data_IF_916832634881
#
_entry.id   IF_916832634881
#
_cell.length_a   1.000
_cell.length_b   1.000
_cell.length_c   1.000
_cell.angle_alpha   90.00
_cell.angle_beta   90.00
_cell.angle_gamma   90.00
#
_symmetry.space_group_name_H-M   'P 1'
#
loop_
_entity.id
_entity.type
_entity.pdbx_description
1 polymer ?
#
# COMPACT_ATOMS: atom_id res chain seq x y z
N UNK A 1 -95.50 42.64 -30.15
CA UNK A 1 -95.92 41.53 -28.96
C UNK A 1 -96.65 40.45 -30.00
N UNK A 2 -96.05 38.98 -30.64
CA UNK A 2 -96.92 38.20 -30.95
C UNK A 2 -96.32 36.78 -30.00
N UNK A 3 -97.22 36.20 -29.78
CA UNK A 3 -97.31 34.99 -28.38
C UNK A 3 -96.60 34.06 -29.08
N UNK A 4 -95.77 32.89 -27.92
CA UNK A 4 -94.92 31.90 -28.72
C UNK A 4 -95.74 30.74 -29.09
N UNK A 5 -95.86 30.29 -29.88
CA UNK A 5 -96.71 29.15 -30.67
C UNK A 5 -95.58 28.01 -30.07
N UNK A 6 -96.29 26.99 -29.46
CA UNK A 6 -96.04 25.67 -29.37
C UNK A 6 -95.47 24.61 -30.27
N UNK A 7 -94.48 24.28 -29.89
CA UNK A 7 -93.69 22.82 -30.98
C UNK A 7 -94.86 22.28 -31.19
N UNK A 8 -95.68 22.11 -31.99
CA UNK A 8 -96.43 20.70 -32.50
C UNK A 8 -95.58 19.36 -32.44
N UNK A 9 -96.12 18.33 -32.04
CA UNK A 9 -95.17 16.93 -32.19
C UNK A 9 -94.91 16.88 -33.84
N UNK A 10 -93.67 16.35 -33.97
CA UNK A 10 -93.57 15.92 -35.36
C UNK A 10 -94.56 14.87 -36.05
N UNK A 11 -94.90 14.57 -37.03
CA UNK A 11 -95.51 13.36 -37.40
C UNK A 11 -95.00 12.54 -37.46
N UNK A 12 -95.53 10.95 -36.50
CA UNK A 12 -94.91 9.15 -36.60
C UNK A 12 -94.23 9.30 -38.17
N UNK A 13 -93.24 9.20 -38.74
CA UNK A 13 -92.41 8.55 -39.81
C UNK A 13 -93.77 7.42 -40.42
N UNK A 14 -94.41 7.65 -41.52
CA UNK A 14 -95.07 6.58 -42.14
C UNK A 14 -94.25 5.54 -42.48
N UNK A 15 -94.40 4.38 -41.37
CA UNK A 15 -94.23 3.19 -42.06
C UNK A 15 -94.52 2.84 -43.50
N UNK A 16 -93.50 2.07 -44.06
CA UNK A 16 -93.94 1.70 -45.51
C UNK A 16 -94.62 0.26 -45.66
N UNK A 17 -95.85 -0.13 -46.49
CA UNK A 17 -95.96 -1.42 -46.37
C UNK A 17 -95.36 -2.64 -46.75
N UNK A 18 -95.30 -3.69 -46.27
CA UNK A 18 -94.04 -5.15 -46.57
C UNK A 18 -94.89 -6.14 -46.89
N UNK A 19 -94.49 -6.52 -48.43
CA UNK A 19 -94.45 -7.58 -49.35
C UNK A 19 -93.90 -8.24 -49.49
N UNK A 20 -94.49 -9.96 -50.16
CA UNK A 20 -93.09 -10.72 -49.83
C UNK A 20 -92.44 -11.04 -51.11
N UNK A 21 -92.25 -10.06 -51.90
CA UNK A 21 -90.49 -9.67 -52.66
C UNK A 21 -90.57 -7.67 -52.84
N UNK A 22 -90.39 -7.43 -51.59
CA UNK A 22 -89.82 -6.17 -50.85
C UNK A 22 -88.63 -5.45 -51.27
N UNK A 23 -88.14 -4.12 -51.39
CA UNK A 23 -86.84 -4.16 -51.18
C UNK A 23 -86.33 -4.50 -49.60
N UNK A 24 -85.11 -4.83 -49.64
CA UNK A 24 -84.15 -4.81 -48.09
C UNK A 24 -84.41 -3.96 -47.07
N UNK A 25 -85.52 -4.31 -46.02
CA UNK A 25 -85.69 -3.23 -45.37
C UNK A 25 -84.35 -2.13 -44.43
N UNK A 26 -83.39 -3.15 -44.52
CA UNK A 26 -82.38 -2.39 -43.72
C UNK A 26 -81.81 -1.11 -44.70
N UNK A 27 -81.35 -1.64 -46.27
CA UNK A 27 -80.61 -1.01 -47.27
C UNK A 27 -81.34 0.28 -47.20
N UNK A 28 -82.69 0.00 -47.04
CA UNK A 28 -83.99 1.49 -47.25
C UNK A 28 -83.95 2.03 -46.22
N UNK A 29 -83.55 1.78 -45.01
CA UNK A 29 -83.32 2.65 -44.04
C UNK A 29 -81.74 3.24 -43.53
N UNK A 30 -81.01 2.91 -44.10
CA UNK A 30 -80.22 2.71 -44.39
C UNK A 30 -80.22 4.36 -45.38
N UNK A 31 -80.45 3.82 -46.47
CA UNK A 31 -80.48 5.07 -47.62
C UNK A 31 -81.29 6.09 -46.92
N UNK A 32 -82.44 6.14 -46.48
CA UNK A 32 -83.29 7.35 -46.04
C UNK A 32 -83.04 7.83 -45.16
N UNK A 33 -82.23 7.35 -43.90
CA UNK A 33 -80.62 8.23 -43.03
C UNK A 33 -79.52 8.63 -43.46
N UNK A 34 -79.23 8.79 -44.70
CA UNK A 34 -78.53 8.99 -46.02
C UNK A 34 -79.30 10.30 -46.19
N UNK A 35 -80.35 10.08 -46.83
CA UNK A 35 -81.25 11.22 -48.04
C UNK A 35 -81.51 12.06 -46.52
N UNK A 36 -82.09 11.65 -45.30
CA UNK A 36 -81.88 12.52 -44.21
C UNK A 36 -81.16 13.34 -43.99
N UNK A 37 -80.13 12.41 -43.73
CA UNK A 37 -78.46 13.40 -43.41
C UNK A 37 -78.26 14.61 -44.63
N UNK A 38 -78.33 14.17 -45.93
CA UNK A 38 -78.38 14.81 -46.99
C UNK A 38 -79.09 16.10 -47.01
N UNK A 39 -80.65 16.13 -46.77
CA UNK A 39 -81.53 16.69 -46.67
C UNK A 39 -81.45 18.29 -45.32
N UNK A 40 -80.66 17.29 -44.21
CA UNK A 40 -80.44 18.08 -43.24
C UNK A 40 -79.12 19.13 -43.43
N UNK A 41 -78.26 19.03 -44.46
CA UNK A 41 -76.92 19.05 -44.81
C UNK A 41 -77.13 20.62 -45.77
N UNK A 42 -78.19 19.87 -46.68
CA UNK A 42 -78.43 21.08 -47.83
C UNK A 42 -79.33 22.06 -47.14
N UNK A 43 -80.27 21.83 -46.13
CA UNK A 43 -81.22 23.11 -45.33
C UNK A 43 -80.18 23.68 -44.65
N UNK A 44 -79.75 23.15 -44.20
CA UNK A 44 -77.89 24.43 -43.24
C UNK A 44 -77.36 24.66 -44.49
N UNK A 45 -76.49 24.40 -45.21
CA UNK A 45 -76.18 25.37 -46.80
C UNK A 45 -76.91 26.22 -47.18
N UNK A 46 -78.45 25.70 -47.34
CA UNK A 46 -79.42 26.86 -47.81
C UNK A 46 -79.51 28.21 -46.77
N UNK A 47 -79.96 27.69 -45.47
CA UNK A 47 -79.46 28.93 -44.41
C UNK A 47 -78.47 29.69 -44.12
N UNK A 48 -77.01 29.04 -44.67
CA UNK A 48 -75.94 29.55 -44.50
C UNK A 48 -75.79 30.50 -45.87
N UNK A 49 -75.97 30.19 -47.01
CA UNK A 49 -76.23 31.06 -48.20
C UNK A 49 -77.75 32.26 -48.20
N UNK A 50 -78.63 32.16 -47.19
CA UNK A 50 -79.70 33.20 -47.08
C UNK A 50 -79.05 33.84 -46.42
N UNK A 51 -78.02 33.77 -45.22
CA UNK A 51 -77.54 34.36 -44.23
C UNK A 51 -76.77 35.43 -44.71
N UNK A 52 -75.61 35.22 -45.85
CA UNK A 52 -74.50 35.35 -46.63
C UNK A 52 -75.29 36.39 -47.84
N UNK A 53 -75.94 35.84 -48.38
CA UNK A 53 -76.72 36.87 -49.37
C UNK A 53 -77.35 38.08 -48.76
N UNK A 54 -77.94 37.70 -47.65
CA UNK A 54 -78.88 39.01 -46.59
C UNK A 54 -77.71 39.86 -45.89
N UNK A 55 -76.31 39.51 -45.74
CA UNK A 55 -75.27 40.59 -45.53
C UNK A 55 -74.91 41.23 -46.40
N UNK A 56 -74.29 40.30 -47.76
CA UNK A 56 -74.42 40.93 -48.95
C UNK A 56 -75.04 41.74 -49.35
N UNK A 57 -76.29 41.43 -49.30
CA UNK A 57 -77.68 42.29 -49.63
C UNK A 57 -77.38 43.95 -48.76
N UNK A 58 -76.63 44.00 -47.52
CA UNK A 58 -76.46 45.05 -47.33
C UNK A 58 -75.60 45.84 -47.06
N UNK A 59 -74.35 44.98 -47.19
CA UNK A 59 -73.25 45.82 -47.81
C UNK A 59 -73.07 46.36 -48.88
N UNK A 60 -73.82 46.13 -50.02
CA UNK A 60 -74.16 46.32 -51.29
C UNK A 60 -74.97 47.89 -51.04
N UNK A 61 -76.03 47.94 -50.19
CA UNK A 61 -76.45 48.79 -49.74
C UNK A 61 -76.12 50.04 -49.34
N UNK A 62 -75.58 49.41 -48.09
CA UNK A 62 -74.57 50.72 -47.63
C UNK A 62 -73.49 51.31 -48.34
N UNK A 63 -72.66 50.16 -49.40
CA UNK A 63 -72.08 50.81 -50.83
C UNK A 63 -72.79 51.28 -51.75
N UNK A 64 -73.80 51.35 -52.16
CA UNK A 64 -74.58 52.56 -53.14
C UNK A 64 -75.05 53.95 -52.26
N UNK A 65 -75.08 53.89 -50.76
CA UNK A 65 -75.18 55.36 -50.31
C UNK A 65 -73.88 55.78 -50.22
N UNK A 66 -72.96 55.34 -50.01
CA UNK A 66 -71.86 55.49 -49.78
C UNK A 66 -71.10 56.06 -51.03
N UNK A 67 -71.22 55.91 -52.29
CA UNK A 67 -71.13 56.29 -53.76
C UNK A 67 -71.43 57.27 -54.01
N UNK A 68 -73.22 57.36 -53.48
CA UNK A 68 -74.21 58.40 -53.91
C UNK A 68 -73.75 59.57 -53.22
N UNK A 69 -72.99 59.65 -52.16
CA UNK A 69 -72.60 60.81 -50.81
C UNK A 69 -71.76 61.21 -51.48
N UNK A 70 -70.28 60.24 -52.05
CA UNK A 70 -69.55 60.84 -52.38
C UNK A 70 -69.48 61.72 -54.04
N UNK A 71 -70.13 61.06 -54.74
CA UNK A 71 -70.73 61.21 -55.96
C UNK A 71 -71.06 63.23 -55.58
N UNK A 72 -71.86 62.78 -55.01
CA UNK A 72 -72.67 64.16 -54.58
C UNK A 72 -71.51 65.21 -53.99
N UNK A 73 -70.97 64.76 -53.20
CA UNK A 73 -69.43 65.65 -52.57
C UNK A 73 -68.89 66.01 -53.78
N UNK A 74 -68.55 65.14 -54.27
CA UNK A 74 -67.29 65.34 -55.99
C UNK A 74 -67.90 66.76 -56.58
N UNK A 75 -69.46 66.32 -57.21
CA UNK A 75 -70.06 67.39 -58.06
C UNK A 75 -69.93 68.79 -57.40
N UNK A 76 -70.17 69.01 -55.69
CA UNK A 76 -69.97 70.21 -55.49
C UNK A 76 -68.48 70.46 -55.19
N UNK A 77 -67.76 69.78 -55.03
CA UNK A 77 -66.07 70.38 -55.09
C UNK A 77 -65.65 70.92 -56.75
N UNK A 78 -66.35 70.00 -57.57
CA UNK A 78 -66.50 70.44 -59.15
C UNK A 78 -67.14 71.41 -59.82
N UNK A 79 -68.16 71.97 -59.02
CA UNK A 79 -69.32 73.19 -59.93
C UNK A 79 -68.76 74.66 -59.33
N UNK A 80 -67.92 74.44 -58.10
CA UNK A 80 -66.95 75.66 -57.70
C UNK A 80 -65.73 75.68 -56.93
N UNK A 81 -64.60 74.88 -57.40
CA UNK A 81 -63.37 75.04 -56.93
C UNK A 81 -62.99 75.71 -55.97
N UNK A 82 -62.86 77.17 -56.15
CA UNK A 82 -63.43 78.48 -54.86
C UNK A 82 -64.07 78.73 -54.08
N UNK A 83 -65.20 78.21 -54.15
CA UNK A 83 -65.96 77.82 -53.06
C UNK A 83 -66.10 77.17 -51.69
N UNK A 84 -66.38 77.75 -50.40
CA UNK A 84 -66.35 77.95 -49.00
C UNK A 84 -66.50 75.96 -48.90
N UNK A 85 -67.25 75.40 -49.81
CA UNK A 85 -67.85 73.95 -49.70
C UNK A 85 -66.70 73.08 -50.20
N UNK A 86 -66.27 73.36 -51.22
CA UNK A 86 -65.29 72.95 -51.64
C UNK A 86 -63.55 72.94 -50.78
N UNK A 87 -63.65 74.11 -50.50
CA UNK A 87 -62.39 74.33 -49.81
C UNK A 87 -62.38 73.24 -48.29
N UNK A 88 -64.24 73.14 -47.90
CA UNK A 88 -63.77 72.64 -46.34
C UNK A 88 -63.70 71.37 -46.73
N UNK A 89 -64.06 70.44 -47.78
CA UNK A 89 -64.26 68.97 -48.02
C UNK A 89 -63.29 68.86 -48.89
N UNK A 90 -62.03 69.90 -49.25
CA UNK A 90 -60.93 68.99 -49.49
C UNK A 90 -59.79 69.34 -48.14
N UNK A 91 -60.22 70.09 -46.96
CA UNK A 91 -59.55 69.79 -45.97
C UNK A 91 -59.64 68.80 -45.17
N UNK A 92 -61.51 68.39 -45.10
CA UNK A 92 -61.81 67.09 -44.76
C UNK A 92 -60.46 65.69 -45.02
N UNK A 93 -60.80 66.11 -46.76
CA UNK A 93 -59.75 64.80 -47.34
C UNK A 93 -58.29 64.72 -46.96
N UNK A 94 -57.80 66.23 -46.95
CA UNK A 94 -56.08 66.19 -46.23
C UNK A 94 -56.41 65.42 -45.02
N UNK A 95 -57.02 66.25 -44.12
CA UNK A 95 -57.25 65.79 -42.65
C UNK A 95 -57.16 63.78 -42.83
N UNK A 96 -58.38 63.25 -43.61
CA UNK A 96 -58.36 61.68 -43.34
C UNK A 96 -57.09 61.12 -44.16
N UNK A 97 -56.54 61.73 -45.17
CA UNK A 97 -55.47 61.50 -45.99
C UNK A 97 -54.07 61.58 -45.06
N UNK A 98 -53.94 61.99 -43.72
CA UNK A 98 -53.30 62.65 -42.75
C UNK A 98 -53.33 61.88 -41.52
N UNK A 99 -54.32 60.81 -41.34
CA UNK A 99 -55.11 60.26 -40.15
C UNK A 99 -54.59 58.68 -41.06
N UNK A 100 -54.68 58.52 -42.21
CA UNK A 100 -54.58 56.98 -42.53
C UNK A 100 -52.70 57.13 -42.63
N UNK A 101 -52.20 57.65 -43.19
CA UNK A 101 -50.65 58.23 -43.16
C UNK A 101 -50.48 58.00 -41.91
N UNK A 102 -50.95 58.56 -40.59
CA UNK A 102 -50.39 58.55 -39.29
C UNK A 102 -50.65 57.16 -38.61
N UNK A 103 -51.90 56.36 -39.13
CA UNK A 103 -51.92 54.77 -39.07
C UNK A 103 -50.81 53.80 -39.79
N UNK A 104 -50.79 54.26 -41.04
CA UNK A 104 -49.45 53.91 -41.60
C UNK A 104 -48.31 53.94 -41.08
N UNK A 105 -47.94 54.89 -40.46
CA UNK A 105 -46.68 55.29 -39.62
C UNK A 105 -46.23 54.64 -38.22
N UNK A 106 -48.04 54.65 -37.68
CA UNK A 106 -47.86 53.65 -36.47
C UNK A 106 -47.73 52.54 -36.84
N UNK A 107 -48.49 51.53 -37.58
CA UNK A 107 -48.29 50.35 -37.82
C UNK A 107 -46.80 50.12 -38.37
N UNK A 108 -46.10 51.05 -39.57
CA UNK A 108 -44.84 50.67 -39.72
C UNK A 108 -44.02 50.43 -38.34
N UNK A 109 -44.21 51.24 -37.29
CA UNK A 109 -43.23 51.60 -36.00
C UNK A 109 -43.47 50.60 -35.01
N UNK A 110 -44.98 50.01 -34.70
CA UNK A 110 -45.14 48.68 -34.13
C UNK A 110 -45.02 47.59 -35.09
N UNK A 111 -44.81 47.17 -36.30
CA UNK A 111 -43.92 46.25 -37.13
C UNK A 111 -42.42 46.17 -36.77
N UNK A 112 -42.03 47.16 -36.86
CA UNK A 112 -40.39 47.15 -36.39
C UNK A 112 -40.06 47.32 -35.31
N UNK A 113 -40.86 47.70 -34.18
CA UNK A 113 -40.24 47.63 -32.85
C UNK A 113 -40.38 46.07 -32.12
N UNK A 114 -41.59 45.24 -33.00
CA UNK A 114 -41.55 44.01 -33.38
C UNK A 114 -40.52 42.85 -33.70
N UNK A 115 -40.32 43.50 -34.84
CA UNK A 115 -39.10 43.11 -35.26
C UNK A 115 -37.80 43.06 -34.61
N UNK A 116 -37.88 44.38 -34.30
CA UNK A 116 -36.54 44.28 -32.98
C UNK A 116 -36.45 43.43 -31.97
N UNK A 117 -37.48 43.14 -31.35
CA UNK A 117 -37.71 42.40 -29.86
C UNK A 117 -37.50 41.14 -30.57
N UNK A 118 -38.41 40.40 -31.68
CA UNK A 118 -38.02 39.32 -32.22
C UNK A 118 -36.14 39.20 -32.61
N UNK A 119 -35.47 39.91 -32.65
CA UNK A 119 -34.12 39.93 -33.24
C UNK A 119 -33.26 39.60 -32.03
N UNK A 120 -33.82 40.16 -30.89
CA UNK A 120 -33.21 40.76 -29.89
C UNK A 120 -33.86 39.10 -28.99
N UNK A 121 -34.56 38.86 -28.74
CA UNK A 121 -35.03 37.61 -28.57
C UNK A 121 -34.29 36.56 -29.32
N UNK A 122 -34.13 36.48 -30.32
CA UNK A 122 -33.12 35.09 -31.19
C UNK A 122 -31.80 35.20 -30.58
N UNK A 123 -31.36 36.87 -30.69
CA UNK A 123 -29.90 36.57 -30.21
C UNK A 123 -29.58 36.31 -28.63
N UNK A 124 -30.57 36.74 -27.68
CA UNK A 124 -30.64 36.26 -26.66
C UNK A 124 -30.79 34.76 -26.06
N UNK A 125 -31.41 34.12 -27.27
CA UNK A 125 -31.57 32.68 -26.80
C UNK A 125 -30.48 32.22 -27.65
N UNK A 126 -29.78 32.74 -28.42
CA UNK A 126 -28.80 31.84 -29.59
C UNK A 126 -27.55 32.57 -28.53
N UNK A 127 -26.95 33.28 -27.85
CA UNK A 127 -26.16 33.67 -27.30
C UNK A 127 -26.18 32.62 -25.79
N UNK A 128 -26.99 32.65 -25.12
CA UNK A 128 -27.77 31.57 -24.15
C UNK A 128 -27.16 30.03 -24.36
N UNK A 129 -27.64 29.80 -25.91
CA UNK A 129 -27.33 28.62 -26.29
C UNK A 129 -25.86 28.18 -26.17
N UNK A 130 -25.38 29.21 -27.20
CA UNK A 130 -23.37 29.20 -26.86
C UNK A 130 -23.23 28.87 -26.00
N UNK A 131 -23.24 29.76 -25.33
CA UNK A 131 -22.66 29.96 -24.06
C UNK A 131 -23.06 28.56 -23.18
N UNK A 132 -24.31 28.04 -23.43
CA UNK A 132 -24.52 26.68 -22.44
C UNK A 132 -23.92 25.20 -22.93
N UNK A 133 -23.74 25.50 -24.21
CA UNK A 133 -22.54 24.49 -25.33
C UNK A 133 -21.33 24.61 -24.84
N UNK A 134 -20.71 25.89 -24.45
CA UNK A 134 -19.51 26.06 -24.53
C UNK A 134 -19.29 25.64 -22.90
N UNK A 135 -19.68 25.59 -22.18
CA UNK A 135 -19.94 25.45 -20.32
C UNK A 135 -20.17 23.46 -20.60
N UNK A 136 -20.50 23.21 -21.60
CA UNK A 136 -20.70 21.42 -21.01
C UNK A 136 -19.24 21.21 -22.19
N UNK A 137 -19.13 21.75 -22.70
CA UNK A 137 -17.76 21.04 -23.62
C UNK A 137 -16.17 21.50 -23.18
N UNK A 138 -16.25 22.56 -21.99
CA UNK A 138 -15.42 22.69 -21.13
C UNK A 138 -15.35 22.09 -19.71
N UNK A 139 -16.61 21.47 -19.33
CA UNK A 139 -17.04 20.42 -18.83
C UNK A 139 -16.41 18.89 -18.88
N UNK A 140 -17.08 18.58 -20.25
CA UNK A 140 -16.19 17.24 -20.80
C UNK A 140 -15.24 17.36 -20.91
N UNK A 141 -14.13 18.17 -21.23
CA UNK A 141 -12.87 18.18 -20.99
C UNK A 141 -12.01 18.39 -19.98
N UNK A 142 -12.73 19.03 -19.50
CA UNK A 142 -12.18 18.79 -17.93
C UNK A 142 -12.14 17.39 -17.48
N UNK A 143 -13.69 16.55 -17.40
CA UNK A 143 -13.79 15.46 -16.78
C UNK A 143 -12.57 14.76 -17.71
N UNK A 144 -12.18 14.48 -18.79
CA UNK A 144 -11.52 14.28 -19.32
C UNK A 144 -9.96 14.12 -19.08
N UNK A 145 -9.72 15.22 -18.94
CA UNK A 145 -8.59 15.54 -18.26
C UNK A 145 -8.48 15.26 -17.36
N UNK A 146 -8.90 14.95 -16.38
CA UNK A 146 -9.34 14.39 -14.68
C UNK A 146 -9.10 12.68 -14.64
N UNK A 147 -9.59 12.58 -15.82
CA UNK A 147 -9.45 10.67 -15.85
C UNK A 147 -8.25 10.35 -16.13
N UNK A 148 -7.43 11.06 -17.39
CA UNK A 148 -6.57 10.91 -17.96
C UNK A 148 -5.56 10.89 -17.07
N UNK A 149 -5.52 12.26 -16.30
CA UNK A 149 -4.32 12.07 -15.22
C UNK A 149 -4.67 11.42 -13.90
N UNK A 150 -5.93 10.97 -13.64
CA UNK A 150 -5.77 10.02 -12.58
C UNK A 150 -5.22 8.85 -13.21
N UNK A 151 -5.61 8.15 -14.20
CA UNK A 151 -4.95 6.91 -15.18
C UNK A 151 -3.42 7.13 -14.82
N UNK A 152 -3.28 8.28 -14.86
CA UNK A 152 -1.39 8.70 -15.12
C UNK A 152 -0.97 8.49 -13.74
N UNK A 153 -1.32 8.92 -12.78
CA UNK A 153 -1.18 8.96 -11.48
C UNK A 153 -1.34 7.26 -11.21
N UNK A 154 -2.48 6.51 -10.98
CA UNK A 154 -2.82 5.18 -11.19
C UNK A 154 -1.51 4.10 -11.33
N UNK A 155 -0.88 4.80 -12.68
CA UNK A 155 0.11 4.01 -13.06
C UNK A 155 1.57 4.28 -12.54
N UNK A 156 1.53 5.11 -12.52
CA UNK A 156 2.90 6.04 -12.12
C UNK A 156 2.45 5.39 -10.80
N UNK A 157 1.89 5.17 -9.63
CA UNK A 157 1.89 4.51 -8.65
C UNK A 157 1.97 2.58 -8.86
N UNK A 158 1.60 2.15 -9.59
CA UNK A 158 1.49 0.74 -9.71
C UNK A 158 3.18 0.94 -10.05
N UNK A 159 4.03 1.52 -11.37
CA UNK A 159 5.17 1.35 -11.24
C UNK A 159 6.19 1.34 -10.11
N UNK A 160 5.63 2.56 -9.57
CA UNK A 160 6.69 2.66 -7.96
C UNK A 160 6.41 1.65 -7.04
N UNK A 161 5.82 1.32 -7.07
CA UNK A 161 4.78 -0.21 -5.78
C UNK A 161 5.58 -1.27 -6.66
N UNK A 162 5.77 -1.71 -8.07
CA UNK A 162 6.81 -2.55 -8.80
C UNK A 162 8.10 -2.41 -8.49
N UNK A 163 8.92 -1.47 -8.41
CA UNK A 163 10.36 -0.75 -8.12
C UNK A 163 10.22 -1.31 -7.08
N UNK A 164 9.80 -0.75 -5.74
CA UNK A 164 9.76 -1.31 -4.16
C UNK A 164 9.54 -2.29 -4.31
N UNK A 165 8.92 -3.20 -4.74
CA UNK A 165 8.97 -4.32 -4.88
C UNK A 165 9.84 -5.37 -4.59
N UNK A 166 10.54 -5.42 -5.98
CA UNK A 166 11.59 -5.70 -6.74
C UNK A 166 13.11 -4.97 -5.76
N UNK A 167 13.30 -3.82 -5.71
CA UNK A 167 13.93 -3.29 -4.87
C UNK A 167 14.12 -3.84 -3.61
N UNK A 168 13.41 -4.13 -2.98
CA UNK A 168 12.93 -4.68 -1.20
C UNK A 168 13.53 -6.04 -1.51
N UNK A 169 13.14 -6.99 -2.47
CA UNK A 169 13.34 -8.62 -3.17
C UNK A 169 14.44 -8.23 -4.00
N UNK A 170 15.42 -7.67 -3.67
CA UNK A 170 16.84 -7.37 -4.55
C UNK A 170 17.57 -7.35 -3.04
N UNK A 171 17.47 -6.63 -2.12
CA UNK A 171 18.01 -6.11 -0.96
C UNK A 171 18.07 -7.19 -0.32
N UNK A 172 17.04 -8.39 0.26
CA UNK A 172 16.84 -9.18 0.73
C UNK A 172 18.00 -10.90 -0.03
N UNK A 173 17.81 -10.65 -1.42
CA UNK A 173 18.37 -11.60 -1.67
C UNK A 173 20.29 -11.55 -1.25
N UNK A 174 20.48 -10.18 -1.86
CA UNK A 174 21.80 -9.59 -1.28
C UNK A 174 21.79 -9.93 0.15
N UNK A 175 21.23 -9.46 1.16
CA UNK A 175 21.20 -9.68 2.55
C UNK A 175 21.61 -11.47 2.64
N UNK A 176 20.97 -12.02 2.31
CA UNK A 176 20.95 -13.71 2.16
C UNK A 176 22.06 -14.13 1.78
N UNK A 177 22.56 -13.41 0.49
CA UNK A 177 24.01 -14.13 0.16
C UNK A 177 25.22 -13.18 0.75
N UNK A 178 24.94 -12.43 1.38
CA UNK A 178 26.06 -11.57 2.18
C UNK A 178 26.05 -12.83 3.52
N UNK A 179 25.04 -12.69 3.86
CA UNK A 179 24.82 -13.97 5.27
C UNK A 179 25.63 -15.24 4.90
N UNK A 180 24.88 -15.81 4.28
CA UNK A 180 26.13 -16.86 3.49
C UNK A 180 27.42 -16.99 3.25
N UNK A 181 27.85 -16.27 2.66
CA UNK A 181 29.13 -15.97 2.35
C UNK A 181 30.31 -15.45 3.82
N UNK A 182 29.18 -14.88 4.75
CA UNK A 182 30.07 -14.34 5.72
C UNK A 182 29.92 -15.93 6.59
N UNK A 183 29.11 -17.07 6.67
CA UNK A 183 29.04 -18.40 7.64
C UNK A 183 30.01 -18.83 6.88
N UNK A 184 30.16 -19.11 5.32
CA UNK A 184 31.05 -20.06 4.70
C UNK A 184 32.21 -19.81 5.13
N UNK A 185 32.72 -18.43 5.45
CA UNK A 185 34.06 -17.60 5.47
C UNK A 185 34.48 -18.20 7.37
N UNK A 186 33.48 -18.12 7.92
CA UNK A 186 33.58 -18.52 9.42
C UNK A 186 33.26 -19.81 10.37
N UNK A 187 32.80 -20.61 8.72
CA UNK A 187 32.86 -22.11 9.15
C UNK A 187 34.59 -22.62 8.41
N UNK A 188 35.44 -21.28 7.26
CA UNK A 188 36.28 -21.84 7.15
C UNK A 188 37.45 -21.44 7.97
N UNK A 189 37.45 -20.67 8.48
CA UNK A 189 38.53 -19.74 9.51
C UNK A 189 38.10 -20.59 10.52
N UNK A 190 36.93 -21.70 11.35
CA UNK A 190 36.93 -22.48 12.10
C UNK A 190 37.68 -23.64 11.96
N UNK A 191 37.21 -24.05 10.79
CA UNK A 191 38.46 -25.71 10.00
C UNK A 191 39.66 -25.16 10.56
N UNK A 192 39.95 -23.69 9.87
CA UNK A 192 41.68 -23.32 9.88
C UNK A 192 42.30 -23.25 11.63
N UNK A 193 41.55 -22.89 12.24
CA UNK A 193 41.59 -22.89 13.69
C UNK A 193 41.55 -24.55 14.03
N UNK A 194 40.71 -25.34 14.13
CA UNK A 194 41.03 -26.19 14.45
C UNK A 194 42.11 -27.16 14.03
N UNK A 195 42.67 -26.77 12.72
CA UNK A 195 44.07 -27.50 12.06
C UNK A 195 44.83 -26.82 13.31
N UNK A 196 44.71 -25.71 13.03
CA UNK A 196 46.45 -25.36 13.95
C UNK A 196 45.82 -25.96 15.27
N UNK A 197 45.15 -26.00 15.92
CA UNK A 197 45.05 -26.44 17.47
C UNK A 197 45.13 -28.04 17.56
N UNK A 198 44.81 -28.88 16.57
CA UNK A 198 45.21 -29.86 16.49
C UNK A 198 46.92 -30.22 15.82
N UNK A 199 47.47 -28.96 14.77
CA UNK A 199 48.56 -29.98 14.63
C UNK A 199 49.62 -29.33 16.11
N UNK A 200 49.04 -27.80 16.75
CA UNK A 200 49.49 -27.52 18.07
C UNK A 200 49.44 -28.54 18.58
N UNK A 201 48.49 -29.42 19.06
CA UNK A 201 48.08 -29.82 20.26
C UNK A 201 48.93 -31.44 19.86
N UNK A 202 49.16 -31.77 18.51
CA UNK A 202 49.97 -33.10 18.26
C UNK A 202 51.63 -32.90 18.44
N UNK A 203 52.13 -31.51 18.39
CA UNK A 203 53.82 -30.82 18.58
C UNK A 203 53.83 -31.30 19.98
N UNK A 204 52.94 -30.52 21.02
CA UNK A 204 52.93 -30.61 22.39
C UNK A 204 52.81 -31.97 23.14
N UNK A 205 52.01 -32.95 22.42
CA UNK A 205 52.17 -34.56 22.84
C UNK A 205 53.84 -34.90 22.33
N UNK A 206 54.08 -34.57 21.19
CA UNK A 206 55.64 -35.28 20.80
C UNK A 206 56.16 -35.05 21.55
N UNK A 207 56.34 -32.90 22.05
CA UNK A 207 57.32 -32.64 22.80
C UNK A 207 57.08 -33.37 23.77
N UNK A 208 55.82 -33.39 24.74
CA UNK A 208 55.94 -34.23 25.82
C UNK A 208 56.37 -35.73 26.12
N UNK A 209 55.80 -36.60 24.77
CA UNK A 209 56.44 -37.62 24.92
C UNK A 209 57.74 -37.72 24.54
N UNK A 210 58.62 -36.88 23.64
CA UNK A 210 60.06 -37.03 24.33
C UNK A 210 60.82 -36.00 25.50
N UNK A 211 60.15 -35.51 25.99
CA UNK A 211 60.74 -35.33 27.90
C UNK A 211 59.85 -36.35 28.61
N UNK A 212 59.20 -37.18 28.26
CA UNK A 212 58.62 -38.71 29.51
C UNK A 212 60.10 -39.39 29.17
N UNK A 213 60.15 -39.68 27.74
CA UNK A 213 61.28 -40.56 27.11
C UNK A 213 62.47 -40.42 27.82
N UNK A 214 62.87 -38.74 27.72
CA UNK A 214 64.21 -38.63 28.86
C UNK A 214 64.22 -38.61 30.06
N UNK A 215 63.43 -38.41 30.62
CA UNK A 215 62.69 -38.69 32.10
C UNK A 215 62.74 -40.15 32.45
N UNK A 216 62.40 -40.76 31.70
CA UNK A 216 62.30 -42.46 31.80
C UNK A 216 63.49 -42.88 31.96
N UNK A 217 64.53 -42.21 30.58
CA UNK A 217 66.01 -42.90 30.21
C UNK A 217 66.56 -42.12 31.62
N UNK A 218 66.84 -40.98 32.15
CA UNK A 218 67.20 -40.29 33.69
C UNK A 218 67.22 -41.35 34.64
N UNK A 219 65.52 -41.94 34.63
CA UNK A 219 65.27 -42.40 36.14
C UNK A 219 65.27 -44.09 35.77
N UNK A 220 65.84 -44.66 34.27
CA UNK A 220 66.34 -45.98 34.44
C UNK A 220 68.31 -46.25 34.71
N UNK A 221 68.73 -44.70 34.21
CA UNK A 221 69.71 -44.72 34.07
C UNK A 221 70.20 -44.80 36.12
N UNK A 222 69.48 -43.76 36.52
CA UNK A 222 69.67 -43.51 37.72
C UNK A 222 69.05 -44.37 38.71
N UNK A 223 68.11 -45.52 38.03
CA UNK A 223 68.03 -46.67 38.91
C UNK A 223 68.98 -47.95 38.89
N UNK A 224 69.77 -47.59 37.55
CA UNK A 224 70.82 -48.60 37.09
C UNK A 224 72.09 -48.30 37.70
N UNK A 225 72.36 -47.27 38.19
CA UNK A 225 73.28 -46.14 39.20
C UNK A 225 73.05 -46.63 40.33
N UNK A 226 71.92 -46.71 41.26
CA UNK A 226 71.47 -47.26 42.61
C UNK A 226 71.74 -48.52 42.47
N UNK A 227 71.14 -49.67 41.58
CA UNK A 227 71.74 -50.74 41.72
C UNK A 227 72.75 -51.22 41.82
N UNK A 228 73.58 -50.31 40.84
CA UNK A 228 74.98 -50.45 40.63
C UNK A 228 75.89 -50.15 42.16
N UNK A 229 75.41 -49.51 42.67
CA UNK A 229 75.94 -48.86 43.93
C UNK A 229 75.81 -50.29 45.30
N UNK A 230 74.20 -50.18 45.00
CA UNK A 230 73.95 -51.66 45.95
C UNK A 230 74.89 -52.64 45.82
N UNK A 231 74.99 -53.16 44.33
CA UNK A 231 75.79 -54.14 44.22
C UNK A 231 77.25 -54.39 44.44
N UNK A 232 77.87 -53.00 44.66
CA UNK A 232 78.69 -52.83 45.17
C UNK A 232 78.97 -52.81 46.43
N UNK A 233 78.10 -52.29 47.08
CA UNK A 233 77.83 -52.13 48.74
C UNK A 233 77.66 -53.40 49.16
N UNK A 234 77.27 -54.39 48.09
CA UNK A 234 76.83 -55.93 48.80
C UNK A 234 77.93 -56.93 48.14
N UNK A 235 79.08 -56.21 47.47
CA UNK A 235 80.29 -56.74 47.21
C UNK A 235 81.31 -56.17 48.17
N UNK A 236 80.79 -55.00 48.80
CA UNK A 236 81.72 -54.58 49.94
C UNK A 236 81.28 -55.14 51.25
N UNK A 237 80.24 -55.61 51.58
CA UNK A 237 79.37 -56.37 52.57
C UNK A 237 80.01 -57.25 52.68
N UNK A 238 79.85 -58.24 51.39
CA UNK A 238 80.73 -59.39 51.46
C UNK A 238 82.21 -59.70 51.80
N UNK A 239 83.47 -58.89 51.35
CA UNK A 239 84.45 -58.38 51.23
C UNK A 239 84.79 -58.49 53.21
N UNK A 240 84.05 -57.32 53.71
CA UNK A 240 83.68 -56.46 54.89
C UNK A 240 83.31 -58.19 56.34
N UNK A 241 82.48 -58.87 55.57
CA UNK A 241 82.50 -60.21 56.40
C UNK A 241 82.98 -61.53 55.95
N UNK A 242 83.85 -61.59 54.72
CA UNK A 242 85.52 -62.43 54.49
C UNK A 242 86.49 -61.72 55.13
N UNK A 243 86.59 -60.73 55.19
CA UNK A 243 87.39 -60.08 56.12
C UNK A 243 87.19 -60.51 57.36
N UNK A 244 85.72 -60.16 58.22
CA UNK A 244 85.60 -60.69 59.47
C UNK A 244 86.05 -62.29 59.54
N UNK A 245 85.59 -63.21 58.65
CA UNK A 245 85.89 -64.77 58.80
C UNK A 245 87.66 -64.85 58.95
N UNK A 246 87.87 -64.13 58.00
CA UNK A 246 89.25 -64.04 57.93
C UNK A 246 90.30 -64.10 59.46
N UNK A 247 89.60 -62.84 59.92
CA UNK A 247 90.16 -62.21 61.30
C UNK A 247 89.72 -63.18 62.43
N UNK A 248 88.26 -63.72 62.65
CA UNK A 248 87.91 -64.75 63.03
C UNK A 248 88.78 -65.61 63.55
N UNK A 249 89.06 -66.35 62.15
CA UNK A 249 89.89 -67.29 61.87
C UNK A 249 91.18 -67.08 62.92
N UNK A 250 91.72 -66.30 62.47
CA UNK A 250 93.02 -65.45 62.57
C UNK A 250 93.13 -65.62 64.19
N UNK A 251 91.78 -64.97 64.86
CA UNK A 251 91.94 -65.05 66.43
C UNK A 251 91.73 -66.11 66.89
N UNK A 252 91.10 -67.31 66.18
CA UNK A 252 90.78 -68.78 67.01
C UNK A 252 92.08 -69.72 66.49
N UNK A 253 92.94 -68.73 65.98
CA UNK A 253 94.48 -69.42 65.63
C UNK A 253 94.77 -69.11 66.75
N UNK A 254 95.11 -68.13 66.99
CA UNK A 254 95.89 -67.44 67.77
C UNK A 254 95.26 -67.68 69.83
N UNK A 255 93.60 -68.11 69.80
CA UNK A 255 93.47 -68.19 71.06
C UNK A 255 93.72 -69.54 71.39
N UNK A 256 93.96 -70.97 69.83
CA UNK A 256 94.18 -72.20 70.02
C UNK A 256 96.08 -71.90 70.75
N UNK A 257 96.85 -70.83 69.77
CA UNK A 257 98.08 -71.46 69.99
C UNK A 257 98.34 -70.39 71.47
N UNK A 258 97.81 -69.82 72.10
CA UNK A 258 97.90 -69.25 73.61
C UNK A 258 97.11 -70.21 74.41
N UNK A 259 96.12 -70.83 74.10
CA UNK A 259 95.79 -72.27 74.95
C UNK A 259 96.72 -73.24 74.92
N UNK A 260 97.25 -73.53 73.64
CA UNK A 260 98.75 -74.86 74.17
C UNK A 260 100.09 -73.64 74.54
N UNK A 261 100.06 -72.93 74.49
CA UNK A 261 101.14 -71.65 75.42
C UNK A 261 100.74 -72.29 77.01
N UNK A 262 99.53 -71.87 77.07
CA UNK A 262 99.14 -71.62 78.44
C UNK A 262 99.06 -73.31 79.29
N UNK A 263 99.03 -74.29 78.21
CA UNK A 263 99.10 -75.91 79.27
C UNK A 263 100.47 -75.94 79.89
N UNK A 264 101.57 -75.47 79.25
CA UNK A 264 102.85 -75.69 79.69
C UNK A 264 103.13 -75.00 81.17
N UNK A 265 102.88 -74.06 81.78
CA UNK A 265 102.75 -73.48 82.57
C UNK A 265 102.43 -73.24 83.75
N UNK A 266 101.54 -73.74 84.59
CA UNK A 266 100.62 -73.52 85.39
C UNK A 266 101.51 -73.65 87.19
N UNK A 267 101.22 -72.46 87.71
CA UNK A 267 100.41 -72.54 89.21
C UNK A 267 99.61 -71.25 89.51
N UNK A 268 98.63 -71.97 90.11
CA UNK A 268 97.56 -71.07 90.51
C UNK A 268 98.23 -69.76 91.50
N UNK A 269 97.28 -69.28 92.19
CA UNK A 269 96.08 -68.47 92.12
C UNK A 269 95.37 -67.22 92.51
N UNK A 270 94.50 -67.02 92.49
CA UNK A 270 93.53 -65.82 92.85
C UNK A 270 93.91 -64.37 92.35
N UNK A 271 93.13 -63.11 91.97
CA UNK A 271 91.78 -62.67 93.35
C UNK A 271 91.40 -61.25 92.72
N UNK A 272 90.40 -61.04 92.47
CA UNK A 272 89.73 -59.86 92.41
C UNK A 272 90.11 -58.23 91.37
N UNK A 273 89.59 -57.51 91.79
CA UNK A 273 88.35 -56.53 91.65
C UNK A 273 88.22 -55.02 91.16
N UNK A 274 86.97 -54.70 90.36
CA UNK A 274 86.60 -53.50 90.69
C UNK A 274 87.02 -52.11 89.90
N UNK A 275 87.11 -51.19 89.15
CA UNK A 275 87.32 -49.96 89.58
C UNK A 275 87.20 -49.37 87.74
N UNK A 276 86.18 -48.59 87.64
CA UNK A 276 86.05 -47.47 87.30
C UNK A 276 86.51 -46.27 86.52
N UNK A 277 86.05 -45.79 85.69
CA UNK A 277 86.13 -44.15 85.54
C UNK A 277 87.03 -44.22 84.24
N UNK A 278 85.61 -43.84 83.49
CA UNK A 278 86.29 -42.01 82.03
C UNK A 278 87.57 -41.22 82.87
N UNK A 279 88.40 -40.57 81.38
CA UNK A 279 87.71 -40.06 80.27
C UNK A 279 88.22 -39.31 78.85
N UNK A 280 87.31 -38.44 78.65
CA UNK A 280 88.16 -37.65 76.85
C UNK A 280 88.67 -36.90 77.48
N UNK A 281 89.70 -36.11 75.95
CA UNK A 281 88.74 -35.29 75.49
C UNK A 281 89.16 -35.26 74.33
N UNK A 282 89.04 -33.97 73.31
CA UNK A 282 89.00 -32.93 72.60
C UNK A 282 90.09 -32.34 71.65
N UNK A 283 90.43 -31.98 70.67
CA UNK A 283 89.62 -30.75 70.13
C UNK A 283 90.56 -30.47 68.49
N UNK A 284 90.21 -29.67 67.63
CA UNK A 284 89.94 -28.08 67.72
C UNK A 284 89.41 -27.58 65.76
N UNK A 285 87.93 -27.35 65.53
CA UNK A 285 88.52 -25.60 65.65
C UNK A 285 88.21 -25.52 64.00
N UNK A 286 87.46 -24.36 63.30
CA UNK A 286 86.55 -23.67 63.58
C UNK A 286 86.05 -23.86 62.53
N UNK A 287 84.37 -22.78 62.02
CA UNK A 287 83.64 -22.14 62.11
C UNK A 287 84.15 -20.52 61.87
N UNK A 288 82.97 -19.49 61.71
CA UNK A 288 81.57 -19.52 62.23
C UNK A 288 80.66 -19.07 60.69
N UNK A 289 79.31 -18.48 60.81
CA UNK A 289 78.38 -18.23 61.90
C UNK A 289 77.01 -18.16 61.52
N UNK A 290 76.26 -18.25 62.85
CA UNK A 290 74.88 -18.33 62.04
C UNK A 290 73.87 -17.02 62.81
N UNK A 291 72.81 -16.45 62.56
CA UNK A 291 71.81 -16.89 63.72
C UNK A 291 70.38 -16.93 63.12
N UNK A 292 69.36 -17.94 63.64
CA UNK A 292 68.35 -17.61 64.61
C UNK A 292 66.69 -17.41 63.71
N UNK A 293 65.95 -18.58 64.11
CA UNK A 293 64.88 -18.70 63.73
C UNK A 293 63.58 -17.84 64.01
N UNK A 294 62.30 -17.93 64.20
CA UNK A 294 61.54 -19.20 63.89
C UNK A 294 59.91 -18.36 63.38
N UNK A 295 59.55 -18.90 62.99
CA UNK A 295 57.66 -18.37 63.18
C UNK A 295 56.83 -18.88 61.65
N UNK A 296 55.44 -19.26 62.04
CA UNK A 296 54.85 -19.63 60.30
C UNK A 296 53.91 -18.44 60.51
N UNK A 297 52.54 -18.74 59.96
CA UNK A 297 51.32 -18.91 58.55
C UNK A 297 50.74 -17.60 58.35
N UNK A 298 50.67 -16.71 57.14
CA UNK A 298 49.21 -16.41 56.63
C UNK A 298 49.14 -16.15 55.52
N UNK A 299 47.94 -16.89 54.42
CA UNK A 299 47.27 -16.19 53.64
C UNK A 299 46.27 -15.46 54.67
N UNK A 300 45.08 -14.78 53.41
CA UNK A 300 45.60 -14.20 52.00
C UNK A 300 44.75 -12.99 51.65
N UNK A 301 45.34 -12.42 51.04
CA UNK A 301 44.29 -11.27 50.41
C UNK A 301 44.54 -10.83 48.99
N UNK A 302 43.54 -10.80 48.10
CA UNK A 302 42.95 -9.99 47.21
C UNK A 302 42.40 -8.65 48.00
N UNK A 303 41.38 -7.95 47.01
CA UNK A 303 41.48 -6.99 45.76
C UNK A 303 41.77 -5.73 45.23
N UNK A 304 41.28 -6.07 44.15
CA UNK A 304 40.85 -4.55 43.27
C UNK A 304 41.20 -3.73 42.66
N UNK A 305 40.81 -3.67 41.19
CA UNK A 305 40.43 -2.90 40.38
C UNK A 305 41.59 -1.31 40.00
N UNK A 306 42.33 -1.29 38.98
CA UNK A 306 41.67 -0.05 38.18
C UNK A 306 41.80 -0.85 36.71
#
# INVERSE_FOLDING_TARGET
MVAPEKPSPAPKTAQFAVGVRGYNQRQVDERLAELTKELRETSRNRDDAVATSSDLTKALSYAQKELAETKAALARMSSSPSGAGAMAERVRMMMQLAEEEIADLRSAAEADAASTRDQADKYAHETRRTADKLAKDAEEERARLLSEAKGEIEKLNAAAGAKRVELAAAAERARQEADSAAEAKAAAAREEADRVAAEELARRKKDFEAEFARKKEETEAALADARAKQASADQNRKLALDLRTKVAERIAATDVAVKEAMRLLAPEPSGAENGDRKPAPKSSAAAPAAPTAPAAPAAPAAPAKA
#
